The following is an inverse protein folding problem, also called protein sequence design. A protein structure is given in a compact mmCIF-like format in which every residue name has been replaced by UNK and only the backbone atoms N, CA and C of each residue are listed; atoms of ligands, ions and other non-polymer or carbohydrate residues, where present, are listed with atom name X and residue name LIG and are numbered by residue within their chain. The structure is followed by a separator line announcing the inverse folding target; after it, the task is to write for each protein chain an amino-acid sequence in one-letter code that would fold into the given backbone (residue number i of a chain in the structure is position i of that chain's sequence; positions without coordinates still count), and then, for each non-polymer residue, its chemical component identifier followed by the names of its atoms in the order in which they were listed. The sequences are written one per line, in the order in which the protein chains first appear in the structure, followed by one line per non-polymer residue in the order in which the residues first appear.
data_IF_089806990316
#
_entry.id   IF_089806990316
#
_cell.length_a   1.000
_cell.length_b   1.000
_cell.length_c   1.000
_cell.angle_alpha   90.00
_cell.angle_beta   90.00
_cell.angle_gamma   90.00
#
_symmetry.space_group_name_H-M   'P 1'
#
loop_
_entity.id
_entity.type
_entity.pdbx_description
1 polymer ?
#
# COMPACT_ATOMS: atom_id res chain seq x y z
N UNK A 1 7.68 17.20 12.62
CA UNK A 1 8.83 16.49 11.34
C UNK A 1 7.52 16.71 10.38
N UNK A 2 7.72 16.24 9.38
CA UNK A 2 6.75 15.66 7.61
C UNK A 2 6.86 14.43 8.06
N UNK A 3 5.41 13.78 7.57
CA UNK A 3 5.14 12.54 7.73
C UNK A 3 5.65 11.67 6.56
N UNK A 4 6.28 10.72 6.29
CA UNK A 4 6.13 9.89 5.16
C UNK A 4 6.25 8.16 5.36
N UNK A 5 5.70 7.74 4.60
CA UNK A 5 5.86 6.17 4.00
C UNK A 5 7.17 5.74 4.19
N UNK A 6 7.64 4.97 5.52
CA UNK A 6 8.71 3.75 5.09
C UNK A 6 8.63 2.69 4.19
N UNK A 7 9.33 2.95 3.00
CA UNK A 7 9.08 1.40 2.38
C UNK A 7 9.85 0.94 2.27
N UNK A 8 10.68 -0.08 2.71
CA UNK A 8 12.07 -0.97 2.86
C UNK A 8 12.22 -1.34 0.78
N UNK A 9 11.22 -2.01 0.49
CA UNK A 9 11.42 -2.82 -0.48
C UNK A 9 12.13 -3.59 -0.87
N UNK A 10 13.20 -3.87 -2.02
CA UNK A 10 13.80 -4.56 -2.88
C UNK A 10 15.57 -3.99 -1.34
N UNK A 11 15.66 -3.12 -1.03
CA UNK A 11 16.66 -2.76 -0.38
C UNK A 11 16.50 -3.53 1.14
N UNK A 12 15.29 -4.16 1.27
CA UNK A 12 15.00 -4.87 3.09
C UNK A 12 16.13 -5.23 3.45
N UNK A 13 16.36 -6.46 2.48
CA UNK A 13 17.69 -7.07 2.51
C UNK A 13 18.96 -6.83 3.45
N UNK A 14 19.34 -5.40 2.45
CA UNK A 14 20.60 -4.76 3.10
C UNK A 14 20.63 -4.22 4.60
N UNK A 15 19.00 -4.06 5.28
CA UNK A 15 18.78 -2.93 6.07
C UNK A 15 19.08 -4.36 7.81
N UNK A 16 20.01 -3.95 8.57
CA UNK A 16 20.16 -4.90 10.12
C UNK A 16 18.73 -4.61 10.63
N UNK A 17 18.48 -5.56 11.68
CA UNK A 17 17.08 -5.25 12.28
C UNK A 17 16.82 -3.94 13.05
N UNK A 18 18.18 -3.52 13.69
CA UNK A 18 18.32 -2.44 14.76
C UNK A 18 17.86 -0.76 13.74
N UNK A 19 18.33 -1.56 12.30
CA UNK A 19 18.08 -0.20 11.28
C UNK A 19 16.72 -0.33 11.24
N UNK A 20 16.07 -1.56 10.84
CA UNK A 20 14.16 -1.09 10.26
C UNK A 20 13.79 -0.90 11.94
N UNK A 21 14.10 -1.17 12.72
CA UNK A 21 13.68 -0.39 13.85
C UNK A 21 13.70 0.70 14.13
N UNK A 22 14.37 1.66 14.17
CA UNK A 22 14.63 3.26 14.05
C UNK A 22 14.11 3.68 12.84
N UNK A 23 13.95 2.69 11.15
CA UNK A 23 13.12 3.53 11.02
C UNK A 23 11.79 3.06 10.64
N UNK A 24 11.05 2.18 11.44
CA UNK A 24 9.81 2.00 11.94
C UNK A 24 9.56 3.26 12.89
N UNK A 25 9.70 3.59 13.90
CA UNK A 25 10.08 4.14 15.33
C UNK A 25 9.71 5.50 14.84
N UNK A 26 10.37 6.06 13.43
CA UNK A 26 10.54 7.38 12.46
C UNK A 26 9.58 7.69 11.67
N UNK A 27 9.02 6.66 11.74
CA UNK A 27 7.46 6.58 10.06
C UNK A 27 6.09 7.10 10.92
N UNK A 28 6.03 7.84 9.98
CA UNK A 28 4.38 7.71 10.22
C UNK A 28 3.53 6.36 9.66
N UNK A 29 3.47 5.72 8.12
CA UNK A 29 3.23 4.79 8.27
C UNK A 29 4.24 3.76 7.51
N UNK A 30 4.22 2.65 7.34
CA UNK A 30 5.02 1.38 7.24
C UNK A 30 3.92 0.69 6.13
N UNK A 31 4.79 0.96 4.98
CA UNK A 31 4.48 -0.47 3.42
C UNK A 31 5.17 -1.27 3.13
N UNK A 32 5.08 -2.65 3.16
CA UNK A 32 5.50 -3.71 2.46
C UNK A 32 4.04 -4.58 1.38
N UNK A 33 5.55 -6.09 1.18
CA UNK A 33 4.49 -7.02 0.50
C UNK A 33 4.34 -8.08 1.74
N UNK A 34 3.93 -8.97 1.62
CA UNK A 34 3.54 -10.12 2.73
C UNK A 34 4.99 -10.65 2.58
N UNK A 35 5.60 -11.04 1.68
CA UNK A 35 7.18 -11.50 1.95
C UNK A 35 8.08 -10.31 2.75
N UNK A 36 8.27 -9.55 2.60
CA UNK A 36 8.81 -8.27 3.51
C UNK A 36 8.35 -7.79 4.72
N UNK A 37 6.95 -7.95 4.52
CA UNK A 37 6.27 -8.19 6.02
C UNK A 37 7.07 -9.85 6.77
N UNK A 38 7.05 -10.61 6.38
CA UNK A 38 7.82 -11.91 7.07
C UNK A 38 9.34 -11.48 7.69
N UNK A 39 9.91 -10.92 6.49
CA UNK A 39 11.75 -10.98 6.83
C UNK A 39 11.84 -9.75 7.40
N UNK A 40 10.92 -8.69 7.73
CA UNK A 40 10.61 -7.43 8.41
C UNK A 40 10.37 -8.04 9.90
N UNK A 41 9.61 -8.90 10.27
CA UNK A 41 9.85 -9.27 11.63
C UNK A 41 10.63 -10.49 12.20
N UNK A 42 11.34 -10.92 11.50
CA UNK A 42 12.45 -11.72 11.83
C UNK A 42 13.14 -11.59 11.73
N UNK A 43 14.11 -10.02 10.81
CA UNK A 43 14.60 -9.24 11.32
C UNK A 43 15.31 -8.51 12.57
N UNK A 44 13.99 -7.89 12.78
CA UNK A 44 13.05 -6.99 13.91
C UNK A 44 13.01 -7.76 15.20
N UNK A 45 12.47 -9.07 15.07
CA UNK A 45 12.13 -9.88 16.14
C UNK A 45 10.36 -9.24 16.92
N UNK A 46 10.22 -7.97 15.84
CA UNK A 46 9.06 -7.35 16.07
C UNK A 46 7.61 -8.36 15.65
N UNK A 47 6.09 -8.57 16.20
CA UNK A 47 5.80 -8.82 15.36
C UNK A 47 4.72 -7.74 14.97
N UNK A 48 3.36 -8.48 14.03
CA UNK A 48 2.91 -7.26 13.23
C UNK A 48 1.87 -5.84 14.26
N UNK A 49 1.88 -6.24 15.53
CA UNK A 49 0.94 -5.94 16.41
C UNK A 49 2.14 -5.03 16.81
N UNK A 50 3.56 -5.28 17.17
CA UNK A 50 4.10 -4.63 17.65
C UNK A 50 4.73 -3.36 16.74
N UNK A 51 4.79 -3.60 15.34
CA UNK A 51 5.13 -2.52 14.39
C UNK A 51 3.76 -2.06 14.27
N UNK A 52 2.36 -2.50 14.09
CA UNK A 52 1.40 -1.88 13.97
C UNK A 52 1.51 -0.37 15.15
N UNK A 53 1.61 -0.69 16.42
CA UNK A 53 1.47 0.04 17.84
C UNK A 53 2.96 1.51 17.41
N UNK A 54 3.86 0.94 16.58
CA UNK A 54 4.61 2.22 16.37
C UNK A 54 4.30 3.45 15.46
N UNK A 55 3.53 3.24 14.79
CA UNK A 55 2.87 3.71 13.43
C UNK A 55 1.18 4.21 13.38
N UNK A 56 1.59 4.64 12.49
CA UNK A 56 -0.20 5.09 12.54
C UNK A 56 -1.22 4.25 11.46
N UNK A 57 0.05 3.79 10.84
CA UNK A 57 -0.71 2.59 9.98
C UNK A 57 0.55 1.73 9.27
N UNK A 58 0.28 0.66 9.48
CA UNK A 58 1.30 -0.58 8.94
C UNK A 58 0.44 -1.69 7.81
N UNK A 59 0.80 -1.06 6.64
CA UNK A 59 0.46 -1.73 5.27
C UNK A 59 0.69 -2.81 4.67
N UNK A 60 0.10 -4.17 4.94
CA UNK A 60 0.61 -5.16 4.06
C UNK A 60 0.06 -5.46 2.84
N UNK A 61 0.75 -5.51 1.44
CA UNK A 61 0.35 -6.09 0.39
C UNK A 61 0.21 -7.29 0.01
N UNK A 62 -0.84 -8.15 -0.60
CA UNK A 62 -1.06 -9.63 -0.91
C UNK A 62 -1.24 -9.91 -2.11
N UNK A 63 -0.60 -9.22 -3.34
CA UNK A 63 -1.49 -8.94 -4.59
C UNK A 63 -2.89 -9.28 -4.61
N UNK A 64 -2.94 -10.22 -5.52
CA UNK A 64 -4.44 -10.21 -5.96
C UNK A 64 -5.31 -10.76 -4.72
N UNK A 65 -5.29 -11.09 -3.48
CA UNK A 65 -5.42 -10.83 -2.62
C UNK A 65 -6.09 -9.66 -1.86
N UNK A 66 -5.52 -8.46 -2.00
CA UNK A 66 -5.78 -7.19 -1.98
C UNK A 66 -4.26 -6.77 -1.11
N UNK A 67 -5.06 -5.95 0.57
CA UNK A 67 -4.11 -5.61 1.25
C UNK A 67 -5.34 -5.38 2.79
N UNK A 68 -3.65 -5.98 3.98
CA UNK A 68 -4.62 -5.53 5.05
C UNK A 68 -3.82 -3.48 5.68
N UNK A 69 -4.59 -3.36 6.15
CA UNK A 69 -4.06 -1.94 6.68
C UNK A 69 -4.41 -2.21 8.25
N UNK A 70 -3.10 -2.03 9.29
CA UNK A 70 -3.53 -2.29 10.83
C UNK A 70 -3.44 -0.85 11.41
N UNK A 71 -3.59 -0.66 11.99
CA UNK A 71 -3.87 0.44 12.78
C UNK A 71 -4.07 0.45 14.21
N UNK A 72 -4.33 1.32 15.23
CA UNK A 72 -4.38 1.03 16.27
C UNK A 72 -5.95 0.81 16.57
N UNK A 73 -6.70 1.43 15.62
CA UNK A 73 -7.91 1.32 15.80
C UNK A 73 -9.26 -0.45 15.08
N UNK A 74 -7.51 -0.94 14.10
CA UNK A 74 -8.09 -2.48 13.68
C UNK A 74 -7.36 -2.59 12.84
N UNK A 75 -8.06 -3.69 12.02
CA UNK A 75 -7.25 -4.20 10.55
C UNK A 75 -8.18 -3.96 9.66
N UNK A 76 -8.01 -2.96 8.93
CA UNK A 76 -8.84 -3.47 7.34
C UNK A 76 -8.37 -4.06 6.29
N UNK A 77 -9.26 -4.98 5.85
CA UNK A 77 -9.19 -5.38 4.71
C UNK A 77 -9.22 -4.93 3.18
N UNK A 78 -8.74 -4.85 2.54
CA UNK A 78 -9.06 -3.95 1.60
C UNK A 78 -9.05 -4.80 0.40
N UNK A 79 -9.93 -5.33 -0.16
CA UNK A 79 -10.14 -6.41 -1.25
C UNK A 79 -9.17 -5.46 -2.85
N UNK A 80 -9.10 -6.75 -3.30
CA UNK A 80 -8.14 -6.68 -4.74
C UNK A 80 -8.91 -5.93 -5.49
N UNK A 81 -8.79 -4.52 -6.13
CA UNK A 81 -9.43 -4.13 -7.89
C UNK A 81 -9.29 -5.27 -8.66
N UNK A 82 -10.19 -5.55 -9.23
CA UNK A 82 -10.19 -6.43 -10.60
C UNK A 82 -9.53 -5.74 -11.89
N UNK A 83 -8.28 -6.19 -12.11
CA UNK A 83 -8.01 -5.55 -13.54
C UNK A 83 -8.55 -6.27 -14.69
N UNK A 84 -8.91 -6.07 -16.35
CA UNK A 84 -9.39 -6.12 -17.21
C UNK A 84 -8.58 -7.37 -17.92
N UNK A 85 -6.88 -6.97 -17.62
CA UNK A 85 -6.16 -7.92 -18.10
C UNK A 85 -4.87 -8.15 -16.94
N UNK A 86 -3.89 -9.16 -17.21
CA UNK A 86 -2.32 -9.33 -16.34
C UNK A 86 -1.52 -9.24 -17.14
N UNK A 87 -0.86 -7.82 -17.42
CA UNK A 87 0.06 -7.67 -18.32
C UNK A 87 1.43 -7.84 -17.63
N UNK A 88 1.87 -7.16 -16.86
CA UNK A 88 3.10 -7.09 -16.37
C UNK A 88 2.52 -6.44 -14.99
N UNK A 89 3.33 -7.48 -13.90
CA UNK A 89 3.20 -6.85 -12.19
C UNK A 89 4.23 -5.63 -11.72
N UNK A 90 5.02 -5.26 -12.81
CA UNK A 90 6.42 -4.51 -12.74
C UNK A 90 6.29 -3.21 -12.29
N UNK A 91 6.14 -2.24 -11.00
CA UNK A 91 5.53 -0.95 -10.38
C UNK A 91 4.17 -1.07 -9.92
N UNK A 92 3.75 -2.37 -9.71
CA UNK A 92 2.02 -2.52 -9.40
C UNK A 92 2.29 -1.71 -7.51
N UNK A 93 3.60 -2.14 -7.16
CA UNK A 93 3.42 -1.69 -5.52
C UNK A 93 3.87 -0.14 -5.32
N UNK A 94 4.26 0.05 -6.64
CA UNK A 94 4.91 1.94 -6.75
C UNK A 94 3.20 2.90 -6.90
N UNK A 95 2.34 1.55 -8.30
CA UNK A 95 1.25 2.66 -8.18
C UNK A 95 0.53 2.25 -7.19
N UNK A 96 0.72 1.52 -6.38
CA UNK A 96 -0.44 1.05 -5.26
C UNK A 96 0.07 2.26 -4.31
N UNK A 97 1.14 2.11 -3.80
CA UNK A 97 1.66 3.66 -2.86
C UNK A 97 1.53 5.12 -3.51
N UNK A 98 1.64 5.12 -4.98
CA UNK A 98 0.97 6.48 -5.35
C UNK A 98 -0.26 6.73 -5.07
N UNK A 99 -1.65 5.71 -5.25
CA UNK A 99 -3.10 6.20 -4.77
C UNK A 99 -3.24 6.07 -2.98
N UNK A 100 -2.28 5.48 -2.65
CA UNK A 100 -2.64 5.57 -0.91
C UNK A 100 -1.73 7.08 -0.66
N UNK A 101 -0.84 7.45 -1.09
CA UNK A 101 -0.28 8.78 -1.11
C UNK A 101 -1.40 9.75 -1.47
N UNK A 102 -2.32 9.66 -2.85
CA UNK A 102 -3.20 10.29 -2.54
C UNK A 102 -4.20 10.81 -2.15
N UNK A 103 -4.56 9.49 -1.22
CA UNK A 103 -5.67 9.28 -0.45
C UNK A 103 -5.30 10.09 0.88
N UNK A 104 -4.23 9.53 0.99
CA UNK A 104 -3.72 10.10 3.10
C UNK A 104 -3.70 11.92 2.48
N UNK A 105 -3.07 12.26 1.82
CA UNK A 105 -2.81 13.69 1.19
C UNK A 105 -4.34 14.39 0.97
N UNK A 106 -5.06 13.72 0.85
CA UNK A 106 -6.79 14.32 0.32
C UNK A 106 -7.24 14.29 2.00
N UNK A 107 -6.76 13.82 3.29
CA UNK A 107 -7.73 13.55 3.75
C UNK A 107 -8.66 12.62 4.03
N UNK A 108 -8.48 11.42 2.90
CA UNK A 108 -9.27 10.46 3.17
C UNK A 108 -9.30 9.26 4.00
N UNK A 109 -10.45 8.81 4.81
CA UNK A 109 -10.10 7.40 5.60
C UNK A 109 -8.84 6.28 4.90
N UNK A 110 -8.90 5.53 5.49
CA UNK A 110 -7.75 4.30 5.77
C UNK A 110 -8.37 3.77 4.70
N UNK A 111 -9.87 3.12 4.52
CA UNK A 111 -10.34 2.35 3.84
C UNK A 111 -10.23 2.85 2.09
N UNK A 112 -10.81 4.06 2.10
CA UNK A 112 -10.83 4.52 1.03
C UNK A 112 -9.35 4.77 0.41
N UNK A 113 -8.53 5.18 1.27
CA UNK A 113 -7.29 5.44 0.45
C UNK A 113 -6.45 4.08 0.02
N UNK A 114 -6.82 2.99 0.77
CA UNK A 114 -6.52 1.87 0.32
C UNK A 114 -7.15 1.00 -1.12
N UNK A 115 -8.27 1.14 -0.89
CA UNK A 115 -8.72 1.09 -2.26
C UNK A 115 -8.54 1.91 -3.09
N UNK A 116 -8.57 3.06 -3.49
CA UNK A 116 -7.59 3.85 -4.33
C UNK A 116 -6.43 3.43 -4.59
N UNK A 117 -5.64 3.28 -3.84
CA UNK A 117 -4.27 2.03 -4.08
C UNK A 117 -4.27 0.77 -4.85
N UNK A 118 -5.05 0.10 -4.42
CA UNK A 118 -5.52 -1.06 -4.66
C UNK A 118 -6.21 -1.04 -6.40
N UNK A 119 -6.88 0.01 -6.57
CA UNK A 119 -7.35 0.17 -7.88
C UNK A 119 -6.28 0.91 -9.07
N UNK A 120 -5.21 1.89 -7.83
CA UNK A 120 -4.25 2.09 -8.96
C UNK A 120 -2.94 0.72 -9.32
N UNK A 121 -3.08 -0.07 -8.53
CA UNK A 121 -1.85 -0.96 -8.87
C UNK A 121 -2.84 -1.92 -9.90
N UNK A 122 -4.09 -2.19 -9.97
CA UNK A 122 -5.26 -2.79 -10.72
C UNK A 122 -4.80 -2.14 -12.06
N UNK A 123 -4.68 -1.04 -12.65
CA UNK A 123 -4.91 -0.53 -13.83
C UNK A 123 -3.25 -0.78 -14.36
N UNK A 124 -2.29 -0.22 -13.21
CA UNK A 124 -1.13 -0.45 -13.62
C UNK A 124 -0.85 -1.84 -14.43
N UNK A 125 -1.23 -2.77 -13.58
CA UNK A 125 -0.66 -4.19 -14.79
C UNK A 125 -1.32 -4.67 -15.68
N UNK A 126 -2.28 -3.90 -16.27
CA UNK A 126 -2.99 -3.89 -17.17
C UNK A 126 -2.28 -3.32 -18.71
N UNK A 127 -1.23 -2.89 -17.94
CA UNK A 127 -0.18 -2.21 -19.34
C UNK A 127 1.18 -2.91 -19.22
N UNK A 128 2.37 -2.69 -20.00
CA UNK A 128 3.79 -3.65 -19.92
C UNK A 128 4.18 -1.99 -19.35
N UNK A 129 5.36 -2.48 -18.60
CA UNK A 129 6.19 -1.10 -17.98
C UNK A 129 5.93 -0.80 -16.91
N UNK A 130 6.60 0.16 -15.89
CA UNK A 130 6.13 0.02 -14.32
C UNK A 130 5.55 1.66 -14.20
N UNK A 131 5.00 2.12 -15.78
CA UNK A 131 4.40 4.00 -15.34
C UNK A 131 3.63 4.38 -17.04
N UNK A 132 3.25 3.14 -17.67
CA UNK A 132 2.29 3.27 -19.05
C UNK A 132 1.27 3.50 -19.07
N UNK A 133 0.10 2.98 -17.57
CA UNK A 133 -0.86 3.71 -17.40
C UNK A 133 -1.41 4.92 -17.84
N UNK A 134 -2.48 4.87 -18.19
CA UNK A 134 -3.18 6.61 -19.01
C UNK A 134 -4.53 6.29 -17.97
N UNK A 135 -4.95 7.39 -17.78
CA UNK A 135 -6.62 7.68 -17.38
C UNK A 135 -6.26 9.09 -16.74
N UNK A 136 -7.73 9.87 -17.32
CA UNK A 136 -8.15 10.96 -16.09
C UNK A 136 -8.84 10.52 -14.65
N UNK A 137 -8.29 11.74 -13.69
CA UNK A 137 -9.55 11.55 -12.41
C UNK A 137 -10.69 11.03 -12.89
N UNK A 138 -11.60 12.00 -13.97
CA UNK A 138 -13.14 11.46 -14.19
C UNK A 138 -12.94 9.40 -14.85
N UNK A 139 -12.18 9.35 -15.85
CA UNK A 139 -12.05 7.52 -15.69
C UNK A 139 -11.67 6.89 -14.74
N UNK A 140 -10.96 7.51 -13.81
CA UNK A 140 -10.32 6.63 -12.29
C UNK A 140 -11.76 6.79 -11.70
N UNK A 141 -12.21 7.53 -11.34
CA UNK A 141 -13.24 7.55 -10.20
C UNK A 141 -14.75 6.79 -10.61
N UNK A 142 -14.68 6.87 -11.89
CA UNK A 142 -16.02 5.70 -12.73
C UNK A 142 -15.66 4.78 -12.27
N UNK A 143 -14.68 3.74 -12.63
CA UNK A 143 -14.03 2.74 -12.53
C UNK A 143 -13.73 2.36 -10.61
N UNK A 144 -13.58 3.23 -9.84
CA UNK A 144 -13.43 3.18 -8.81
C UNK A 144 -15.24 3.02 -7.66
N UNK A 145 -15.56 3.83 -8.55
CA UNK A 145 -17.61 3.37 -8.07
C UNK A 145 -18.02 2.50 -8.34
N UNK A 146 -17.45 1.35 -10.02
CA UNK A 146 -17.49 0.64 -10.05
C UNK A 146 -17.06 -0.74 -9.32
N UNK A 147 -15.93 -0.61 -8.96
CA UNK A 147 -15.12 -1.46 -8.35
C UNK A 147 -15.82 -1.60 -6.70
N UNK A 148 -15.93 -0.07 -6.30
CA UNK A 148 -16.13 -0.48 -4.33
C UNK A 148 -17.59 0.01 -4.03
N UNK A 149 -18.25 0.58 -4.80
CA UNK A 149 -20.32 0.77 -5.26
C UNK A 149 -20.38 2.58 -4.36
N UNK A 150 -19.11 3.21 -4.57
CA UNK A 150 -19.35 4.45 -3.94
C UNK A 150 -18.34 5.78 -4.81
N UNK A 151 -19.04 7.05 -4.82
CA UNK A 151 -18.15 7.64 -5.38
C UNK A 151 -16.74 8.44 -4.63
N UNK A 152 -15.45 8.84 -5.19
CA UNK A 152 -15.32 9.64 -4.81
C UNK A 152 -15.08 10.81 -5.08
N UNK A 153 -14.74 12.18 -4.42
CA UNK A 153 -14.48 13.19 -4.74
C UNK A 153 -13.48 13.75 -4.94
#
# INVERSE_FOLDING_TARGET
GIPFIFDPGQAMPLFNGEELKRMIESATYVTVNDYESLLMSDKTGLSTAEIRDRVQAYIITRGDKGSEIHSPQGVLNIPAAAPIRVVDPTGCGDAYRAGLIFGLMKGMDLATAGRIASLMGALKIENLGPQNQRFNFTQFALQFKQQFGYAID
#
